data_IF_613248515838
#
_entry.id   IF_613248515838
#
_cell.length_a   1.000
_cell.length_b   1.000
_cell.length_c   1.000
_cell.angle_alpha   90.00
_cell.angle_beta   90.00
_cell.angle_gamma   90.00
#
_symmetry.space_group_name_H-M   'P 1'
#
loop_
_entity.id
_entity.type
_entity.pdbx_description
1 polymer ?
#
# COMPACT_ATOMS: atom_id res chain seq x y z
N UNK A 1 14.38 20.83 -9.12
CA UNK A 1 13.37 21.53 -8.59
C UNK A 1 12.50 20.53 -7.70
N UNK A 2 11.96 21.31 -6.28
CA UNK A 2 11.21 20.65 -5.23
C UNK A 2 9.64 20.75 -6.41
N UNK A 3 9.00 19.91 -5.89
CA UNK A 3 7.79 19.56 -5.92
C UNK A 3 6.74 19.07 -5.01
N UNK A 4 5.40 20.46 -5.10
CA UNK A 4 4.39 20.00 -3.91
C UNK A 4 3.71 18.26 -4.21
N UNK A 5 4.00 16.92 -3.94
CA UNK A 5 3.25 15.87 -4.20
C UNK A 5 2.60 15.27 -3.15
N UNK A 6 1.46 14.43 -3.43
CA UNK A 6 0.58 13.93 -2.27
C UNK A 6 1.65 12.74 -1.94
N UNK A 7 1.58 13.29 -0.54
CA UNK A 7 2.81 12.33 0.43
C UNK A 7 1.48 11.13 0.89
N UNK A 8 0.19 11.32 1.55
CA UNK A 8 -0.55 10.55 1.95
C UNK A 8 -1.90 11.08 2.08
N UNK A 9 -3.00 10.29 2.23
CA UNK A 9 -4.21 10.86 2.53
C UNK A 9 -5.18 9.46 3.19
N UNK A 10 -5.56 10.45 3.94
CA UNK A 10 -6.94 9.14 4.94
C UNK A 10 -8.35 9.57 3.80
N UNK A 11 -8.69 8.61 3.39
CA UNK A 11 -10.22 9.08 2.63
C UNK A 11 -11.22 8.16 2.84
N UNK A 12 -12.82 9.10 3.11
CA UNK A 12 -13.99 9.24 3.23
C UNK A 12 -13.96 9.17 5.23
N UNK A 13 -13.08 9.13 5.62
CA UNK A 13 -13.38 9.20 7.06
C UNK A 13 -14.21 9.70 7.48
N UNK A 14 -14.95 9.62 8.35
CA UNK A 14 -16.08 9.87 9.28
C UNK A 14 -15.49 11.42 10.58
N UNK A 15 -16.02 12.58 10.34
CA UNK A 15 -15.65 13.11 11.92
C UNK A 15 -16.53 12.96 13.00
N UNK A 16 -15.87 12.48 13.94
CA UNK A 16 -16.82 11.90 15.21
C UNK A 16 -16.78 13.15 16.14
N UNK A 17 -16.12 14.01 16.13
CA UNK A 17 -16.77 15.21 16.70
C UNK A 17 -16.15 16.66 16.14
N UNK A 18 -16.57 17.60 17.27
CA UNK A 18 -16.04 19.21 16.07
C UNK A 18 -16.51 19.96 17.61
N UNK A 19 -15.33 20.82 17.67
CA UNK A 19 -15.49 21.68 19.10
C UNK A 19 -14.58 23.13 18.91
N UNK A 20 -15.60 24.10 18.59
CA UNK A 20 -15.39 25.62 18.12
C UNK A 20 -14.54 26.23 19.18
N UNK A 21 -14.32 25.70 20.46
CA UNK A 21 -13.99 26.57 21.46
C UNK A 21 -12.17 25.95 22.13
N UNK A 22 -12.36 24.89 21.01
CA UNK A 22 -10.44 24.25 21.19
C UNK A 22 -9.47 24.56 20.25
N UNK A 23 -8.53 24.42 20.42
CA UNK A 23 -7.45 24.90 19.69
C UNK A 23 -7.61 24.96 18.61
N UNK A 24 -7.43 25.43 17.01
CA UNK A 24 -7.16 24.86 15.76
C UNK A 24 -6.88 24.14 14.76
N UNK A 25 -7.05 23.13 14.87
CA UNK A 25 -6.32 21.68 14.75
C UNK A 25 -7.64 20.59 14.60
N UNK A 26 -6.51 19.50 13.47
CA UNK A 26 -7.37 17.99 13.72
C UNK A 26 -7.19 16.63 14.79
N UNK A 27 -7.32 16.18 15.45
CA UNK A 27 -7.14 15.16 16.47
C UNK A 27 -7.84 14.28 15.43
N UNK A 28 -6.56 13.05 15.23
CA UNK A 28 -6.64 11.88 14.80
C UNK A 28 -6.23 10.89 15.28
N UNK A 29 -6.88 9.66 15.01
CA UNK A 29 -6.58 8.07 15.90
C UNK A 29 -5.06 7.97 15.55
N UNK A 30 -3.84 7.74 16.57
CA UNK A 30 -2.68 7.31 16.15
C UNK A 30 -2.71 6.40 15.26
N UNK A 31 -3.55 5.39 15.96
CA UNK A 31 -3.65 4.26 14.52
C UNK A 31 -3.81 4.41 12.95
N UNK A 32 -5.16 5.57 12.64
CA UNK A 32 -4.85 6.11 11.30
C UNK A 32 -3.30 6.96 10.96
N UNK A 33 -3.24 7.77 12.14
CA UNK A 33 -1.87 8.03 11.99
C UNK A 33 -0.26 7.82 11.39
N UNK A 34 -0.22 6.65 11.60
CA UNK A 34 0.65 5.58 11.89
C UNK A 34 0.85 5.02 10.11
N UNK A 35 -0.54 4.40 9.76
CA UNK A 35 -0.86 3.90 8.33
C UNK A 35 -0.36 5.01 7.76
N UNK A 36 -1.11 6.21 7.40
CA UNK A 36 -0.93 7.54 6.59
C UNK A 36 0.28 8.01 6.80
N UNK A 37 1.00 7.49 7.41
CA UNK A 37 2.68 8.20 7.50
C UNK A 37 2.41 9.62 8.12
N UNK A 38 1.74 10.12 9.06
CA UNK A 38 1.28 11.39 9.70
C UNK A 38 2.15 11.93 10.83
N UNK A 39 2.66 12.79 10.86
CA UNK A 39 3.29 12.84 12.26
C UNK A 39 2.33 14.02 13.07
N UNK A 40 2.63 14.35 14.12
CA UNK A 40 2.16 15.22 15.18
C UNK A 40 2.89 16.18 14.92
N UNK A 41 1.36 17.43 14.48
CA UNK A 41 1.88 19.08 13.94
C UNK A 41 2.33 18.66 12.96
N UNK A 42 2.26 17.91 11.77
CA UNK A 42 2.11 18.34 10.07
C UNK A 42 0.95 18.62 9.82
N UNK A 43 1.44 19.48 8.73
CA UNK A 43 0.13 20.00 7.88
C UNK A 43 -0.69 19.01 7.10
N UNK A 44 -1.54 19.22 7.40
CA UNK A 44 -2.76 18.76 6.35
C UNK A 44 -3.91 18.88 6.08
N UNK A 45 -4.12 19.27 4.50
CA UNK A 45 -5.58 19.99 4.15
C UNK A 45 -6.44 18.53 4.68
N UNK A 46 -7.89 19.28 4.86
CA UNK A 46 -9.09 18.75 5.04
C UNK A 46 -10.02 19.18 4.01
N UNK A 47 -10.68 18.56 3.57
CA UNK A 47 -11.25 18.50 2.33
C UNK A 47 -12.90 17.74 2.09
N UNK A 48 -14.14 18.06 2.79
CA UNK A 48 -15.03 17.86 3.13
C UNK A 48 -15.91 17.44 1.49
N UNK A 49 -16.60 15.69 1.61
CA UNK A 49 -17.04 15.53 0.96
C UNK A 49 -18.41 15.76 0.84
N UNK A 50 -19.07 16.17 2.24
CA UNK A 50 -20.78 16.65 2.21
C UNK A 50 -21.09 17.71 2.05
N UNK A 51 -20.14 18.87 2.15
CA UNK A 51 -20.65 20.16 2.01
C UNK A 51 -19.54 21.29 1.15
N UNK A 52 -18.51 20.33 0.47
CA UNK A 52 -17.02 20.87 -0.47
C UNK A 52 -16.24 21.37 0.49
N UNK A 53 -16.41 22.19 1.40
CA UNK A 53 -15.08 22.85 2.30
C UNK A 53 -13.87 22.75 2.32
N UNK A 54 -13.02 23.58 2.48
CA UNK A 54 -11.35 22.99 2.10
C UNK A 54 -11.10 24.08 3.39
N UNK A 55 -10.04 23.55 3.79
CA UNK A 55 -8.98 23.74 4.97
C UNK A 55 -7.91 23.30 5.11
N UNK A 56 -7.24 24.46 5.72
CA UNK A 56 -5.71 23.64 5.86
C UNK A 56 -5.58 23.70 7.74
N UNK A 57 -4.88 22.66 7.92
CA UNK A 57 -4.49 22.64 9.59
C UNK A 57 -3.72 21.83 9.98
N UNK A 58 -3.04 21.10 11.24
CA UNK A 58 -1.96 20.68 11.65
C UNK A 58 -2.59 19.41 12.94
N UNK A 59 -1.99 18.46 12.20
CA UNK A 59 -2.20 17.21 13.17
C UNK A 59 -2.30 17.17 14.83
N UNK A 60 -3.02 16.54 15.55
CA UNK A 60 -3.09 16.08 16.83
C UNK A 60 -3.50 14.50 17.13
N UNK A 61 -2.65 13.89 17.66
CA UNK A 61 -2.46 12.49 18.18
C UNK A 61 -3.97 12.57 18.83
N UNK A 62 -4.61 11.93 18.48
CA UNK A 62 -5.81 11.00 19.04
C UNK A 62 -5.79 9.76 19.82
N UNK A 63 -6.78 9.07 20.87
CA UNK A 63 -6.56 8.15 21.38
C UNK A 63 -6.25 6.57 20.48
N UNK A 64 -4.96 5.54 20.43
CA UNK A 64 -5.21 4.48 19.39
C UNK A 64 -6.67 3.82 19.83
N UNK A 65 -7.11 3.04 18.01
CA UNK A 65 -8.52 2.98 18.02
C UNK A 65 -9.73 2.97 18.40
N UNK A 66 -9.48 4.36 18.80
CA UNK A 66 -11.18 4.91 19.44
C UNK A 66 -11.51 5.77 17.58
N UNK A 67 -11.46 5.40 16.39
CA UNK A 67 -11.60 5.70 15.00
C UNK A 67 -11.42 7.38 15.25
N UNK A 68 -11.14 8.30 16.22
CA UNK A 68 -11.35 9.82 16.55
C UNK A 68 -10.81 10.64 15.35
N UNK A 69 -11.81 10.92 15.19
CA UNK A 69 -11.22 12.14 13.89
C UNK A 69 -11.92 13.52 14.46
N UNK A 70 -11.75 14.54 15.12
CA UNK A 70 -12.03 15.31 15.97
C UNK A 70 -11.81 17.07 14.90
N UNK A 71 -12.39 17.70 14.89
CA UNK A 71 -12.46 18.84 14.14
C UNK A 71 -12.76 20.33 14.70
N UNK A 72 -11.00 20.77 15.28
CA UNK A 72 -11.12 21.67 15.97
C UNK A 72 -11.27 23.72 16.10
N UNK A 73 -11.95 24.46 16.94
CA UNK A 73 -11.57 25.86 16.93
C UNK A 73 -12.36 26.46 15.69
N UNK A 74 -11.93 26.54 14.59
CA UNK A 74 -12.67 27.80 13.91
C UNK A 74 -13.31 27.03 12.51
N UNK A 75 -12.16 25.55 12.77
CA UNK A 75 -12.74 24.77 11.68
C UNK A 75 -14.34 24.11 11.83
N UNK A 76 -14.53 23.78 12.88
CA UNK A 76 -15.70 23.11 13.19
C UNK A 76 -17.29 24.47 12.80
N UNK A 77 -17.04 25.64 12.73
CA UNK A 77 -17.92 26.17 11.65
C UNK A 77 -18.27 25.37 10.33
N UNK A 78 -17.28 24.71 9.38
CA UNK A 78 -17.45 24.06 8.35
C UNK A 78 -17.37 22.99 8.41
N UNK A 79 -17.20 22.41 9.32
CA UNK A 79 -17.33 20.65 9.13
C UNK A 79 -17.97 20.44 10.29
N UNK A 80 -18.57 18.95 10.51
CA UNK A 80 -19.50 19.04 11.59
C UNK A 80 -19.33 17.13 11.56
N UNK A 81 -19.69 16.87 13.38
CA UNK A 81 -19.33 15.95 13.08
C UNK A 81 -21.01 14.91 12.47
N UNK A 82 -20.52 13.30 11.62
CA UNK A 82 -21.44 12.84 10.89
C UNK A 82 -20.45 12.97 9.10
N UNK A 83 -20.40 14.23 8.89
CA UNK A 83 -19.33 15.12 7.61
C UNK A 83 -18.33 14.14 7.55
N UNK A 84 -18.66 13.40 5.87
CA UNK A 84 -17.74 12.60 5.33
C UNK A 84 -16.14 13.64 4.80
N UNK A 85 -14.69 13.56 5.00
CA UNK A 85 -13.89 14.20 4.84
C UNK A 85 -12.83 13.37 4.54
N UNK A 86 -11.65 13.61 3.89
CA UNK A 86 -10.56 13.30 3.64
C UNK A 86 -9.44 14.08 3.83
N UNK A 87 -8.36 14.01 4.72
CA UNK A 87 -7.67 14.38 5.21
C UNK A 87 -6.15 14.13 4.48
N UNK A 88 -5.37 15.12 3.69
CA UNK A 88 -4.32 14.81 3.10
C UNK A 88 -3.23 15.84 3.37
N UNK A 89 -1.81 14.55 3.54
CA UNK A 89 -0.73 15.20 3.48
C UNK A 89 0.24 15.53 2.44
N UNK A 90 0.65 16.68 2.06
CA UNK A 90 1.73 16.71 0.64
C UNK A 90 3.43 17.12 1.71
N UNK A 91 3.70 16.76 0.12
CA UNK A 91 5.47 16.43 0.38
C UNK A 91 6.02 17.37 -0.47
N UNK A 92 7.32 17.54 -0.02
CA UNK A 92 8.58 18.63 -1.08
C UNK A 92 8.92 17.45 -1.13
N UNK A 93 9.66 17.21 -2.47
CA UNK A 93 10.27 16.25 -2.92
C UNK A 93 10.53 16.76 -4.39
N UNK A 94 12.30 15.95 -4.28
CA UNK A 94 12.83 16.56 -5.60
C UNK A 94 12.46 15.70 -7.13
N UNK A 95 12.48 15.80 -8.02
CA UNK A 95 12.05 15.75 -9.22
C UNK A 95 12.20 14.41 -9.60
N UNK A 96 13.37 13.75 -9.10
CA UNK A 96 13.54 12.22 -9.06
C UNK A 96 13.05 11.32 -8.77
N UNK A 97 12.72 11.80 -7.18
CA UNK A 97 11.66 11.16 -6.02
C UNK A 97 10.08 11.33 -6.33
N UNK A 98 9.94 12.47 -6.77
CA UNK A 98 8.84 12.49 -7.27
C UNK A 98 8.18 11.82 -8.65
N UNK A 99 8.99 11.24 -8.92
CA UNK A 99 8.26 10.88 -10.37
C UNK A 99 8.32 9.07 -9.82
N UNK A 100 9.08 8.40 -9.08
CA UNK A 100 9.16 7.13 -8.20
C UNK A 100 8.05 6.52 -7.10
N UNK A 101 7.43 8.30 -6.51
CA UNK A 101 6.87 8.12 -5.21
C UNK A 101 5.53 7.66 -4.96
N UNK A 102 5.41 6.67 -4.53
CA UNK A 102 3.62 6.06 -4.22
C UNK A 102 3.34 6.69 -2.77
N UNK A 103 2.15 7.48 -3.17
CA UNK A 103 1.72 7.90 -1.72
C UNK A 103 0.81 6.74 -0.77
N UNK A 104 0.97 6.96 0.35
CA UNK A 104 0.05 6.05 1.05
C UNK A 104 -1.73 6.63 1.73
N UNK A 105 -2.51 5.79 0.75
CA UNK A 105 -3.43 5.87 0.66
C UNK A 105 -4.31 5.05 1.51
N UNK A 106 -4.66 5.18 2.90
CA UNK A 106 -5.53 4.63 3.68
C UNK A 106 -7.09 4.68 3.90
N UNK A 107 -8.10 3.72 3.52
CA UNK A 107 -9.30 3.51 3.26
C UNK A 107 -10.09 3.36 4.53
N UNK A 108 -10.83 3.93 4.83
CA UNK A 108 -11.87 3.93 6.38
C UNK A 108 -13.04 3.03 6.11
N UNK A 109 -13.51 2.26 6.70
CA UNK A 109 -15.24 2.64 6.91
C UNK A 109 -16.23 3.50 7.90
N UNK A 110 -17.10 3.17 8.13
CA UNK A 110 -17.98 4.51 8.88
C UNK A 110 -17.63 4.62 10.14
N UNK A 111 -16.62 3.09 10.71
CA UNK A 111 -16.28 3.41 12.43
C UNK A 111 -14.90 3.90 12.39
N UNK A 112 -14.11 4.06 11.19
CA UNK A 112 -12.58 4.91 11.16
C UNK A 112 -12.07 3.54 11.35
N UNK A 113 -12.54 2.50 10.80
CA UNK A 113 -11.46 1.51 11.08
C UNK A 113 -10.95 1.22 9.46
N UNK A 114 -9.49 0.40 9.45
CA UNK A 114 -8.94 0.48 8.32
C UNK A 114 -9.62 -0.25 7.49
N UNK A 115 -9.68 -0.69 6.39
CA UNK A 115 -10.37 -1.18 5.77
C UNK A 115 -9.32 -1.93 4.53
N UNK A 116 -8.61 -0.75 4.20
CA UNK A 116 -7.86 -1.03 2.83
C UNK A 116 -6.34 -0.14 2.81
N UNK A 117 -5.70 -0.28 2.43
CA UNK A 117 -3.90 -0.05 2.04
C UNK A 117 -3.51 0.58 0.84
N UNK A 118 -3.52 1.23 0.18
CA UNK A 118 -3.06 1.08 -1.36
C UNK A 118 -1.84 2.69 -1.81
N UNK A 119 -1.31 2.03 -2.81
CA UNK A 119 -0.47 3.12 -3.49
C UNK A 119 -1.44 4.13 -4.38
N UNK A 120 -2.73 3.60 -4.76
CA UNK A 120 -3.17 4.45 -5.75
C UNK A 120 -4.29 5.22 -5.57
N UNK A 121 -4.23 6.28 -5.52
CA UNK A 121 -4.79 8.00 -5.08
C UNK A 121 -6.48 7.72 -5.95
N UNK A 122 -6.50 6.61 -6.73
CA UNK A 122 -7.86 6.59 -8.02
C UNK A 122 -8.93 5.36 -7.72
N UNK A 123 -7.89 4.38 -6.49
CA UNK A 123 -8.74 3.54 -6.30
C UNK A 123 -10.08 3.20 -5.31
N UNK A 124 -10.97 3.26 -5.82
CA UNK A 124 -12.39 2.83 -5.37
C UNK A 124 -12.61 1.28 -4.17
N UNK A 125 -12.73 1.50 -2.89
CA UNK A 125 -11.99 0.06 -2.31
C UNK A 125 -14.23 -0.39 -1.75
N UNK A 126 -14.47 -0.72 -2.12
CA UNK A 126 -15.97 -1.55 -1.50
C UNK A 126 -15.68 -1.23 -0.01
N UNK A 127 -16.57 -0.76 0.84
CA UNK A 127 -16.96 -1.15 2.17
C UNK A 127 -16.52 0.40 2.59
N UNK A 128 -16.03 1.15 1.85
CA UNK A 128 -15.88 2.64 2.55
C UNK A 128 -17.15 3.05 2.86
N UNK A 129 -17.08 4.67 3.49
CA UNK A 129 -18.58 4.83 4.13
C UNK A 129 -18.91 5.52 2.79
N UNK A 130 -20.00 5.15 2.00
CA UNK A 130 -20.59 5.94 0.55
C UNK A 130 -19.83 5.05 -0.27
N UNK A 131 -20.48 4.14 -0.63
CA UNK A 131 -19.69 4.08 -2.23
C UNK A 131 -19.49 4.63 -3.04
N UNK A 132 -18.31 4.67 -3.36
CA UNK A 132 -17.45 5.15 -4.42
C UNK A 132 -17.39 4.91 -5.93
N UNK A 133 -17.87 5.90 -7.26
CA UNK A 133 -17.83 5.42 -8.85
C UNK A 133 -16.22 5.41 -9.02
N UNK A 134 -15.58 4.10 -9.33
CA UNK A 134 -14.74 3.42 -9.82
C UNK A 134 -14.34 4.91 -11.06
N UNK A 135 -13.21 4.99 -10.72
CA UNK A 135 -12.05 6.39 -11.80
C UNK A 135 -12.39 5.60 -13.25
N UNK A 136 -13.23 6.06 -14.18
CA UNK A 136 -12.23 5.75 -15.49
C UNK A 136 -11.37 5.94 -16.10
N UNK A 137 -10.56 6.66 -16.04
CA UNK A 137 -8.99 7.06 -15.92
C UNK A 137 -8.02 6.35 -15.27
N UNK A 138 -8.48 5.65 -14.37
CA UNK A 138 -7.40 5.04 -13.18
C UNK A 138 -7.18 3.93 -14.36
N UNK A 139 -5.83 3.96 -14.31
CA UNK A 139 -4.96 2.70 -14.76
C UNK A 139 -4.71 1.45 -14.31
N UNK A 140 -6.09 0.33 -14.28
CA UNK A 140 -5.91 -0.56 -13.36
C UNK A 140 -4.88 -1.25 -14.23
N UNK A 141 -3.61 -1.91 -13.93
CA UNK A 141 -2.59 -2.37 -14.33
C UNK A 141 -3.39 -4.23 -13.69
N UNK A 142 -4.19 -4.95 -15.00
CA UNK A 142 -4.56 -6.02 -14.24
C UNK A 142 -3.51 -7.44 -13.60
N UNK A 143 -3.92 -7.73 -12.24
CA UNK A 143 -3.61 -8.35 -11.64
C UNK A 143 -2.84 -9.17 -11.98
N UNK A 144 -1.44 -10.02 -11.84
CA UNK A 144 -1.08 -11.66 -12.92
C UNK A 144 -2.40 -12.38 -11.86
N UNK A 145 -2.78 -13.29 -13.01
CA UNK A 145 -3.35 -14.15 -12.00
C UNK A 145 -3.02 -15.18 -11.23
N UNK A 146 -3.50 -15.15 -10.28
CA UNK A 146 -3.45 -16.10 -9.28
C UNK A 146 -4.59 -17.78 -9.36
N UNK A 147 -3.49 -18.51 -10.35
CA UNK A 147 -3.73 -19.96 -9.88
C UNK A 147 -3.04 -20.55 -11.00
N UNK A 148 -1.90 -21.42 -10.75
CA UNK A 148 -1.57 -22.76 -11.39
C UNK A 148 -2.85 -23.61 -11.87
N UNK A 149 -3.88 -23.57 -12.38
CA UNK A 149 -4.91 -24.96 -11.85
C UNK A 149 -5.10 -25.48 -13.45
N UNK A 150 -4.77 -26.82 -13.35
CA UNK A 150 -5.02 -27.72 -14.01
C UNK A 150 -5.78 -27.88 -15.49
N UNK A 151 -5.01 -27.68 -16.40
CA UNK A 151 -5.36 -27.55 -17.78
C UNK A 151 -4.83 -29.54 -18.48
N UNK A 152 -5.29 -30.44 -17.88
CA UNK A 152 -5.22 -31.67 -18.28
C UNK A 152 -6.62 -32.16 -18.52
N UNK A 153 -6.59 -33.20 -19.56
CA UNK A 153 -7.24 -34.08 -20.40
C UNK A 153 -8.80 -33.02 -20.40
N UNK A 154 -9.20 -32.56 -21.90
CA UNK A 154 -9.51 -32.47 -23.04
C UNK A 154 -9.35 -32.41 -24.29
N UNK A 155 -8.76 -33.27 -25.02
CA UNK A 155 -9.34 -33.13 -26.68
C UNK A 155 -7.92 -34.61 -27.53
N UNK A 156 -8.40 -35.34 -27.65
CA UNK A 156 -7.46 -36.33 -28.07
C UNK A 156 -8.06 -37.58 -28.80
N UNK A 157 -9.33 -38.23 -29.31
CA UNK A 157 -9.81 -39.20 -29.48
C UNK A 157 -9.99 -39.09 -31.00
N UNK A 158 -9.38 -40.30 -31.47
CA UNK A 158 -9.12 -40.59 -33.07
C UNK A 158 -8.51 -39.80 -33.69
N UNK A 159 -7.43 -39.89 -34.58
CA UNK A 159 -7.09 -40.11 -35.94
C UNK A 159 -5.87 -40.88 -36.39
N UNK A 160 -5.76 -41.90 -36.51
CA UNK A 160 -4.65 -43.24 -37.10
C UNK A 160 -5.54 -44.04 -38.64
N UNK A 161 -4.85 -44.40 -39.39
CA UNK A 161 -2.90 -43.66 -39.81
C UNK A 161 -2.58 -43.58 -40.81
N UNK A 162 -1.46 -43.46 -41.25
CA UNK A 162 -0.93 -43.86 -42.12
C UNK A 162 1.16 -43.89 -42.06
N UNK A 163 1.48 -45.45 -41.81
CA UNK A 163 2.61 -45.09 -42.55
C UNK A 163 2.99 -45.38 -44.13
N UNK A 164 4.16 -44.55 -44.57
CA UNK A 164 5.52 -45.23 -44.94
C UNK A 164 6.42 -44.12 -45.04
N UNK A 165 7.99 -44.41 -45.09
CA UNK A 165 8.95 -45.35 -44.76
C UNK A 165 10.70 -44.73 -43.81
N UNK A 166 11.28 -45.24 -43.96
CA UNK A 166 12.83 -44.79 -43.83
C UNK A 166 13.33 -43.64 -43.73
N UNK A 167 14.41 -43.47 -42.93
CA UNK A 167 15.54 -44.09 -42.85
C UNK A 167 16.36 -43.58 -41.29
N UNK A 168 17.49 -44.50 -40.84
CA UNK A 168 18.24 -44.14 -39.89
C UNK A 168 19.68 -44.18 -40.46
N UNK A 169 20.73 -43.53 -40.21
CA UNK A 169 21.73 -43.71 -39.10
C UNK A 169 21.92 -42.58 -37.85
N UNK A 170 22.00 -42.65 -36.67
CA UNK A 170 22.39 -43.29 -35.73
C UNK A 170 24.31 -42.92 -35.58
N UNK A 171 24.73 -42.30 -34.70
CA UNK A 171 25.95 -42.36 -33.69
C UNK A 171 25.39 -42.50 -32.15
N UNK A 172 26.20 -43.49 -32.04
CA UNK A 172 26.45 -43.28 -30.51
C UNK A 172 27.65 -42.68 -29.84
N UNK A 173 27.46 -41.92 -28.46
CA UNK A 173 27.67 -42.19 -27.44
C UNK A 173 28.95 -42.63 -27.43
N UNK A 174 29.94 -41.31 -26.33
CA UNK A 174 30.61 -41.95 -25.32
C UNK A 174 30.55 -40.74 -24.17
N UNK A 175 30.25 -41.01 -22.92
CA UNK A 175 31.11 -41.60 -21.85
C UNK A 175 32.48 -40.71 -21.55
N UNK A 176 31.94 -40.09 -21.07
CA UNK A 176 33.38 -40.64 -19.67
C UNK A 176 34.52 -39.53 -19.69
N UNK A 177 35.01 -39.57 -18.14
CA UNK A 177 35.02 -39.75 -16.91
C UNK A 177 36.19 -39.23 -15.94
N UNK A 178 36.54 -38.99 -14.83
CA UNK A 178 37.45 -38.32 -14.41
C UNK A 178 37.33 -37.12 -13.71
N UNK A 179 37.57 -36.32 -12.76
CA UNK A 179 38.18 -36.42 -11.21
C UNK A 179 38.98 -35.50 -11.42
N UNK A 180 39.49 -34.94 -9.91
CA UNK A 180 39.99 -35.65 -8.83
C UNK A 180 39.79 -34.63 -7.26
N UNK A 181 39.97 -35.08 -6.87
CA UNK A 181 39.80 -34.67 -5.60
C UNK A 181 41.42 -34.30 -4.53
N UNK A 182 41.87 -33.76 -4.05
CA UNK A 182 42.74 -33.14 -2.63
C UNK A 182 41.79 -31.80 -2.04
N UNK A 183 41.23 -31.88 -0.88
CA UNK A 183 42.10 -32.55 0.32
C UNK A 183 43.04 -31.64 1.01
N UNK A 184 43.16 -30.70 2.27
CA UNK A 184 44.17 -30.30 3.29
C UNK A 184 43.59 -29.24 4.49
N UNK A 185 43.64 -30.14 5.96
CA UNK A 185 44.25 -29.77 6.66
C UNK A 185 43.53 -28.54 7.21
N UNK A 186 42.95 -28.44 8.48
CA UNK A 186 43.23 -28.15 9.88
C UNK A 186 43.55 -26.59 10.34
N UNK A 187 42.41 -26.22 10.93
CA UNK A 187 41.67 -25.64 12.15
C UNK A 187 43.10 -25.40 13.21
N UNK A 188 43.28 -25.31 15.08
CA UNK A 188 42.15 -24.04 15.35
C UNK A 188 42.52 -23.17 16.14
N UNK A 189 42.10 -22.65 17.38
CA UNK A 189 42.63 -21.64 18.28
C UNK A 189 42.55 -19.72 17.80
N UNK A 190 42.08 -18.94 19.13
CA UNK A 190 42.25 -19.14 20.31
C UNK A 190 41.21 -18.44 21.03
N UNK A 191 40.86 -17.86 22.02
CA UNK A 191 39.99 -17.25 23.13
C UNK A 191 40.43 -15.74 23.32
N UNK A 192 40.67 -14.90 24.40
CA UNK A 192 39.42 -14.90 25.65
C UNK A 192 39.10 -13.60 25.94
N UNK A 193 38.00 -13.14 27.21
CA UNK A 193 37.93 -12.07 27.72
C UNK A 193 37.61 -10.84 27.04
N UNK A 194 36.77 -9.75 27.67
CA UNK A 194 36.26 -9.66 29.25
C UNK A 194 35.73 -8.65 29.70
N UNK A 195 34.68 -8.70 30.30
CA UNK A 195 34.17 -7.57 31.18
C UNK A 195 33.99 -6.09 31.21
N UNK A 196 32.42 -5.70 30.94
CA UNK A 196 32.12 -4.78 32.11
C UNK A 196 32.78 -3.27 33.03
N UNK A 197 32.05 -2.44 31.99
CA UNK A 197 32.25 -1.27 32.92
C UNK A 197 31.00 -0.04 33.36
#
# INVERSE_FOLDING_TARGET
MLRTMLKSKIHRATVTQADLHYVGSVTVDEDLLDAADLLPGEQVAIVDITNGARLETYVIPGRRASGVIGINGAAAHLVHPGDLVILISYGQMDDAEARSYQPRVVHVDTDNKIVDLTADPATATPGTAGTPIPNPLATTTPDPPSHPCLAILQLGLAFRPLRPEMRAPNVQDRGGEDGVAETTRRAPGVRDEGCSG
#
